data_IF_841730975608
#
_entry.id   IF_841730975608
#
_cell.length_a   1.000
_cell.length_b   1.000
_cell.length_c   1.000
_cell.angle_alpha   90.00
_cell.angle_beta   90.00
_cell.angle_gamma   90.00
#
_symmetry.space_group_name_H-M   'P 1'
#
loop_
_entity.id
_entity.type
_entity.pdbx_description
1 polymer ?
#
# COMPACT_ATOMS: atom_id res chain seq x y z
N UNK A 1 -23.77 -13.67 24.36
CA UNK A 1 -23.45 -14.73 25.56
C UNK A 1 -22.37 -15.04 26.40
N UNK A 2 -21.58 -14.01 27.43
CA UNK A 2 -20.45 -14.38 28.09
C UNK A 2 -20.23 -15.46 28.56
N UNK A 3 -18.79 -15.19 28.04
CA UNK A 3 -18.10 -16.66 27.63
C UNK A 3 -17.65 -16.72 29.22
N UNK A 4 -17.10 -18.10 30.70
CA UNK A 4 -16.35 -17.74 31.02
C UNK A 4 -14.85 -17.60 30.61
N UNK A 5 -14.47 -16.80 31.79
CA UNK A 5 -12.43 -17.05 31.84
C UNK A 5 -11.95 -18.76 31.31
N UNK A 6 -12.44 -19.41 32.15
CA UNK A 6 -12.00 -20.53 31.81
C UNK A 6 -12.26 -21.37 30.37
N UNK A 7 -13.52 -20.75 30.28
CA UNK A 7 -13.97 -21.61 28.35
C UNK A 7 -13.08 -20.61 27.55
N UNK A 8 -12.76 -19.43 27.26
CA UNK A 8 -11.41 -18.79 26.56
C UNK A 8 -9.88 -19.39 26.87
N UNK A 9 -10.04 -19.94 27.99
CA UNK A 9 -8.39 -21.02 28.47
C UNK A 9 -8.59 -21.82 27.54
N UNK A 10 -9.80 -22.94 27.84
CA UNK A 10 -9.30 -24.05 26.80
C UNK A 10 -9.42 -24.31 25.71
N UNK A 11 -10.56 -23.01 25.20
CA UNK A 11 -10.45 -22.95 23.83
C UNK A 11 -8.72 -22.32 23.14
N UNK A 12 -8.21 -21.61 23.79
CA UNK A 12 -6.93 -21.29 23.63
C UNK A 12 -5.68 -22.53 23.59
N UNK A 13 -6.36 -23.48 24.41
CA UNK A 13 -5.39 -24.47 24.74
C UNK A 13 -5.67 -25.65 23.75
N UNK A 14 -6.94 -25.86 23.60
CA UNK A 14 -6.64 -26.52 22.18
C UNK A 14 -6.14 -26.25 20.58
N UNK A 15 -6.19 -24.38 20.25
CA UNK A 15 -5.97 -23.78 19.21
C UNK A 15 -4.11 -24.16 19.41
N UNK A 16 -3.49 -24.17 20.68
CA UNK A 16 -2.23 -24.19 20.56
C UNK A 16 -1.99 -26.08 19.99
N UNK A 17 -2.56 -26.57 20.87
CA UNK A 17 -2.26 -28.06 20.60
C UNK A 17 -2.51 -28.45 19.21
N UNK A 18 -3.37 -28.21 17.86
CA UNK A 18 -3.77 -27.59 16.80
C UNK A 18 -2.48 -27.13 15.86
N UNK A 19 -2.11 -26.26 16.69
CA UNK A 19 -0.60 -25.39 16.26
C UNK A 19 0.43 -26.50 16.12
N UNK A 20 0.66 -27.40 17.76
CA UNK A 20 1.71 -27.73 17.74
C UNK A 20 1.94 -29.17 16.69
N UNK A 21 0.64 -29.82 16.72
CA UNK A 21 0.49 -31.09 15.55
C UNK A 21 0.44 -30.31 14.16
N UNK A 22 0.26 -29.38 13.67
CA UNK A 22 0.82 -28.53 12.47
C UNK A 22 2.13 -28.50 11.97
N UNK A 23 2.61 -28.32 13.08
CA UNK A 23 4.24 -27.79 12.66
C UNK A 23 5.13 -28.82 12.98
N UNK A 24 4.40 -29.92 13.64
CA UNK A 24 5.71 -31.39 14.04
C UNK A 24 5.18 -31.43 12.34
N UNK A 25 4.45 -31.52 11.55
CA UNK A 25 4.18 -31.94 10.06
C UNK A 25 4.75 -31.48 9.15
N UNK A 26 4.65 -29.93 9.30
CA UNK A 26 4.78 -29.28 8.41
C UNK A 26 6.21 -29.24 7.22
N UNK A 27 6.80 -29.33 7.69
CA UNK A 27 8.52 -29.99 7.01
C UNK A 27 8.16 -31.13 5.63
N UNK A 28 7.17 -32.07 6.27
CA UNK A 28 6.97 -33.19 5.19
C UNK A 28 5.90 -33.10 4.77
N UNK A 29 4.95 -32.39 5.14
CA UNK A 29 3.51 -31.91 4.32
C UNK A 29 3.90 -31.67 2.52
N UNK A 30 2.86 -32.78 1.98
CA UNK A 30 2.86 -32.25 0.35
C UNK A 30 1.59 -31.52 0.28
N UNK A 31 0.81 -31.96 -1.12
CA UNK A 31 0.03 -31.08 -1.71
C UNK A 31 -1.22 -31.73 -1.09
N UNK A 32 -0.81 -33.29 -1.17
CA UNK A 32 -2.11 -34.50 -1.49
C UNK A 32 -2.10 -34.26 0.43
N UNK A 33 -1.50 -34.56 0.97
CA UNK A 33 -2.02 -34.05 2.09
C UNK A 33 -2.84 -33.24 2.99
N UNK A 34 -2.61 -31.76 2.07
CA UNK A 34 -3.05 -30.55 2.40
C UNK A 34 -4.46 -30.54 1.81
N UNK A 35 -4.82 -31.79 0.97
CA UNK A 35 -6.28 -32.06 0.40
C UNK A 35 -6.84 -33.12 1.16
N UNK A 36 -6.37 -33.99 2.23
CA UNK A 36 -7.16 -34.65 2.65
C UNK A 36 -8.04 -34.43 3.98
N UNK A 37 -9.40 -34.65 4.05
CA UNK A 37 -10.37 -34.56 4.87
C UNK A 37 -9.58 -34.61 6.07
N UNK A 38 -8.67 -35.08 6.43
CA UNK A 38 -7.89 -34.62 8.33
C UNK A 38 -7.41 -33.54 8.43
N UNK A 39 -6.54 -33.07 7.43
CA UNK A 39 -6.05 -31.89 7.36
C UNK A 39 -6.91 -30.93 7.20
N UNK A 40 -8.15 -30.98 5.92
CA UNK A 40 -8.83 -30.00 6.20
C UNK A 40 -9.89 -29.64 7.25
N UNK A 41 -10.42 -30.53 8.24
CA UNK A 41 -11.04 -30.78 9.20
C UNK A 41 -10.25 -30.26 10.56
N UNK A 42 -8.98 -30.84 10.42
CA UNK A 42 -7.91 -29.91 11.92
C UNK A 42 -7.89 -28.43 11.17
N UNK A 43 -7.67 -28.04 10.15
CA UNK A 43 -7.26 -26.40 9.79
C UNK A 43 -9.09 -25.96 9.92
N UNK A 44 -9.40 -26.17 9.24
CA UNK A 44 -11.12 -25.31 9.73
C UNK A 44 -11.55 -25.28 11.60
N UNK A 45 -11.12 -26.54 11.60
CA UNK A 45 -11.39 -26.62 13.49
C UNK A 45 -10.52 -25.01 14.06
N UNK A 46 -8.81 -25.38 13.75
CA UNK A 46 -8.21 -24.19 14.23
C UNK A 46 -8.77 -22.44 13.52
N UNK A 47 -8.82 -22.48 12.39
CA UNK A 47 -9.70 -21.24 11.95
C UNK A 47 -10.77 -20.80 12.69
N UNK A 48 -11.49 -21.99 12.81
CA UNK A 48 -13.38 -21.46 13.77
C UNK A 48 -12.92 -20.95 15.22
N UNK A 49 -11.59 -21.43 16.12
CA UNK A 49 -11.65 -21.45 16.62
C UNK A 49 -10.27 -20.16 17.05
N UNK A 50 -9.98 -19.69 15.93
CA UNK A 50 -9.32 -18.47 16.42
C UNK A 50 -10.19 -17.25 16.09
N UNK A 51 -11.30 -17.54 14.66
CA UNK A 51 -12.11 -16.47 14.71
C UNK A 51 -13.06 -16.40 16.19
N UNK A 52 -13.31 -17.28 16.52
CA UNK A 52 -14.08 -17.18 17.95
C UNK A 52 -13.58 -16.51 19.08
N UNK A 53 -12.13 -16.91 19.18
CA UNK A 53 -10.88 -15.61 20.35
C UNK A 53 -10.91 -14.81 20.16
N UNK A 54 -11.32 -14.19 18.81
CA UNK A 54 -10.80 -12.77 18.25
C UNK A 54 -12.38 -11.47 18.65
N UNK A 55 -13.01 -12.60 18.92
CA UNK A 55 -14.40 -11.80 19.24
C UNK A 55 -14.51 -11.76 20.72
N UNK A 56 -13.69 -12.71 21.63
CA UNK A 56 -13.71 -13.15 22.87
C UNK A 56 -13.12 -12.70 23.98
N UNK A 57 -12.01 -12.18 23.60
CA UNK A 57 -11.17 -11.17 24.40
C UNK A 57 -10.23 -10.30 23.64
N UNK A 58 -10.67 -9.19 23.68
CA UNK A 58 -9.91 -7.79 23.18
C UNK A 58 -8.94 -7.25 23.27
N UNK A 59 -8.05 -8.20 24.56
CA UNK A 59 -6.62 -7.95 25.39
C UNK A 59 -5.46 -8.87 24.51
N UNK A 60 -5.29 -9.88 25.12
CA UNK A 60 -4.17 -10.70 25.06
C UNK A 60 -4.59 -12.02 23.95
N UNK A 61 -5.22 -12.52 24.02
CA UNK A 61 -6.13 -13.89 23.44
C UNK A 61 -6.30 -13.84 22.34
N UNK A 62 -7.29 -12.44 22.17
CA UNK A 62 -7.59 -11.96 20.49
C UNK A 62 -6.48 -11.86 19.43
N UNK A 63 -5.58 -11.10 20.61
CA UNK A 63 -4.32 -10.43 19.40
C UNK A 63 -3.29 -11.80 19.14
N UNK A 64 -2.86 -12.87 19.49
CA UNK A 64 -2.48 -13.94 19.83
C UNK A 64 -3.04 -14.78 18.66
N UNK A 65 -4.28 -14.58 18.65
CA UNK A 65 -5.31 -15.60 18.17
C UNK A 65 -5.34 -15.20 16.19
N UNK A 66 -5.53 -13.79 16.47
CA UNK A 66 -5.43 -13.38 15.05
C UNK A 66 -4.04 -13.71 14.52
N UNK A 67 -2.97 -13.30 15.19
CA UNK A 67 -1.61 -13.75 14.50
C UNK A 67 -1.56 -15.03 14.07
N UNK A 68 -1.96 -16.19 14.92
CA UNK A 68 -2.03 -17.27 14.86
C UNK A 68 -3.25 -17.52 12.93
N UNK A 69 -4.24 -17.46 13.28
CA UNK A 69 -5.59 -17.43 12.17
C UNK A 69 -4.38 -17.04 10.65
N UNK A 70 -3.55 -15.90 11.37
CA UNK A 70 -2.62 -15.53 9.81
C UNK A 70 -1.70 -16.42 9.66
N UNK A 71 -0.81 -16.89 10.30
CA UNK A 71 0.34 -17.41 10.81
C UNK A 71 0.29 -18.80 10.21
N UNK A 72 -0.89 -19.81 11.03
CA UNK A 72 -0.90 -21.01 11.24
C UNK A 72 -2.19 -21.53 10.35
N UNK A 73 -3.14 -20.56 10.24
CA UNK A 73 -4.00 -20.62 8.90
C UNK A 73 -3.78 -20.40 7.99
N UNK A 74 -3.22 -19.75 7.15
CA UNK A 74 -3.00 -19.37 6.10
C UNK A 74 -1.42 -18.75 5.64
N UNK A 75 -0.56 -18.24 5.42
CA UNK A 75 0.63 -17.80 5.75
C UNK A 75 1.74 -19.34 5.13
N UNK A 76 1.65 -20.39 6.73
CA UNK A 76 2.28 -21.38 6.66
C UNK A 76 2.08 -22.63 5.52
N UNK A 77 0.82 -22.83 5.55
CA UNK A 77 0.17 -23.59 4.15
C UNK A 77 0.45 -22.84 2.91
N UNK A 78 0.09 -21.43 2.84
CA UNK A 78 0.66 -20.97 1.35
C UNK A 78 1.97 -21.63 0.88
N UNK A 79 2.66 -21.58 2.48
CA UNK A 79 4.42 -21.71 2.26
C UNK A 79 4.87 -22.97 2.02
N UNK A 80 3.93 -24.46 2.44
CA UNK A 80 3.96 -24.97 1.71
C UNK A 80 4.07 -25.39 0.80
N UNK A 81 2.68 -25.16 0.16
CA UNK A 81 2.38 -24.84 -1.20
C UNK A 81 3.48 -24.66 -2.35
N UNK A 82 3.98 -23.27 -1.76
CA UNK A 82 5.23 -22.74 -2.55
C UNK A 82 6.39 -23.41 -2.55
N UNK A 83 6.56 -23.84 -1.49
CA UNK A 83 7.56 -25.61 -1.29
C UNK A 83 7.44 -26.70 -2.96
N UNK A 84 6.19 -26.85 -2.54
CA UNK A 84 6.13 -27.44 -3.33
C UNK A 84 5.91 -27.29 -4.97
N UNK A 85 6.36 -26.40 -5.64
CA UNK A 85 6.26 -25.90 -6.83
C UNK A 85 7.34 -26.56 -7.83
N UNK A 86 6.97 -27.22 -9.10
CA UNK A 86 8.11 -28.17 -9.56
C UNK A 86 7.88 -29.65 -8.91
N UNK A 87 7.32 -29.82 -8.04
CA UNK A 87 7.15 -31.64 -7.19
C UNK A 87 5.90 -32.05 -7.34
N UNK A 88 5.02 -31.10 -7.31
CA UNK A 88 3.32 -31.87 -7.18
C UNK A 88 3.18 -31.43 -8.50
N UNK A 89 1.61 -31.71 -8.93
CA UNK A 89 0.88 -31.73 -10.24
C UNK A 89 0.19 -30.47 -10.18
N UNK A 90 0.76 -29.55 -11.29
CA UNK A 90 0.66 -28.29 -11.00
C UNK A 90 -1.09 -27.90 -11.07
N UNK A 91 -2.10 -28.63 -11.70
CA UNK A 91 -3.41 -28.54 -11.51
C UNK A 91 -3.74 -28.35 -10.08
N UNK A 92 -3.20 -29.71 -9.12
CA UNK A 92 -3.66 -29.80 -7.97
C UNK A 92 -3.32 -28.85 -6.82
N UNK A 93 -2.12 -28.33 -7.55
CA UNK A 93 -1.58 -27.75 -6.72
C UNK A 93 -1.88 -26.55 -6.97
N UNK A 94 -2.57 -25.96 -7.74
CA UNK A 94 -3.20 -24.81 -8.03
C UNK A 94 -4.98 -24.74 -7.56
N UNK A 95 -5.63 -25.70 -7.79
CA UNK A 95 -6.52 -26.31 -7.04
C UNK A 95 -6.90 -26.46 -5.39
N UNK A 96 -5.71 -26.82 -4.64
CA UNK A 96 -5.24 -26.58 -3.30
C UNK A 96 -4.82 -25.15 -2.97
N UNK A 97 -4.27 -24.72 -4.11
CA UNK A 97 -4.16 -22.71 -3.26
C UNK A 97 -5.40 -21.87 -3.41
N UNK A 98 -6.01 -22.03 -4.61
CA UNK A 98 -7.18 -21.47 -4.75
C UNK A 98 -8.16 -21.64 -3.99
N UNK A 99 -8.64 -22.71 -3.44
CA UNK A 99 -9.59 -23.21 -2.34
C UNK A 99 -9.27 -22.54 -0.84
N UNK A 100 -8.13 -22.71 -0.92
CA UNK A 100 -7.75 -21.97 0.86
C UNK A 100 -7.48 -20.46 0.62
N UNK A 101 -6.72 -20.01 -0.64
CA UNK A 101 -7.01 -18.80 -0.68
C UNK A 101 -8.39 -17.78 -0.79
N UNK A 102 -9.38 -18.41 -1.54
CA UNK A 102 -10.48 -18.09 -1.48
C UNK A 102 -11.00 -18.03 -0.02
N UNK A 103 -10.84 -18.88 0.46
CA UNK A 103 -11.42 -19.36 1.97
C UNK A 103 -11.36 -18.42 2.90
N UNK A 104 -9.87 -17.91 3.07
CA UNK A 104 -9.14 -17.15 3.49
C UNK A 104 -9.49 -15.78 3.39
N UNK A 105 -9.65 -15.39 2.13
CA UNK A 105 -9.88 -13.91 1.76
C UNK A 105 -11.68 -14.20 2.24
N UNK A 106 -12.51 -15.01 1.68
CA UNK A 106 -14.19 -14.78 2.41
C UNK A 106 -13.94 -14.43 3.58
N UNK A 107 -13.57 -15.19 4.87
CA UNK A 107 -13.47 -15.38 6.27
C UNK A 107 -12.68 -13.58 6.68
N UNK A 108 -11.35 -13.11 6.00
CA UNK A 108 -11.15 -12.11 6.70
C UNK A 108 -12.22 -10.87 6.15
N UNK A 109 -12.67 -10.82 5.16
CA UNK A 109 -13.68 -9.67 4.86
C UNK A 109 -14.89 -9.83 5.45
N UNK A 110 -15.21 -11.42 6.04
CA UNK A 110 -16.32 -11.17 6.64
C UNK A 110 -15.79 -11.00 8.11
N UNK A 111 -14.83 -11.03 8.37
CA UNK A 111 -14.16 -10.52 10.15
C UNK A 111 -14.18 -8.96 10.42
N UNK A 112 -13.46 -8.49 9.05
CA UNK A 112 -13.46 -6.97 9.03
C UNK A 112 -15.13 -6.26 8.99
N UNK A 113 -15.91 -6.53 8.55
CA UNK A 113 -17.50 -6.59 7.93
C UNK A 113 -17.81 -6.54 9.53
N UNK A 114 -17.93 -7.30 10.76
CA UNK A 114 -18.08 -7.26 11.62
C UNK A 114 -17.42 -7.30 12.92
N UNK A 115 -16.31 -6.72 12.65
CA UNK A 115 -15.82 -5.55 13.68
C UNK A 115 -16.05 -3.94 13.31
N UNK A 116 -16.44 -3.78 12.19
CA UNK A 116 -17.53 -2.67 11.83
C UNK A 116 -18.50 -2.65 12.13
N UNK A 117 -19.44 -3.49 12.57
CA UNK A 117 -20.88 -3.69 12.93
C UNK A 117 -20.84 -3.39 14.53
N UNK A 118 -19.84 -4.43 15.38
CA UNK A 118 -19.97 -4.21 16.81
C UNK A 118 -19.70 -3.08 17.46
N UNK A 119 -18.47 -2.94 17.00
CA UNK A 119 -18.16 -1.24 17.47
C UNK A 119 -18.83 -0.28 16.62
N UNK A 120 -19.48 -0.27 15.96
CA UNK A 120 -20.21 1.11 15.28
C UNK A 120 -19.50 1.91 14.61
N UNK A 121 -18.39 1.56 13.22
CA UNK A 121 -17.45 1.97 13.03
C UNK A 121 -17.64 2.52 11.84
N UNK A 122 -18.96 2.53 11.49
CA UNK A 122 -19.80 3.59 10.11
C UNK A 122 -18.52 4.90 9.75
N UNK A 123 -18.24 5.50 10.48
CA UNK A 123 -17.19 6.61 10.07
C UNK A 123 -15.84 6.08 9.34
N UNK A 124 -15.37 4.81 9.68
CA UNK A 124 -14.03 4.54 9.25
C UNK A 124 -14.34 4.10 7.70
N UNK A 125 -15.48 4.25 6.91
CA UNK A 125 -16.00 4.12 5.56
C UNK A 125 -15.83 5.42 4.78
N UNK A 126 -15.30 6.28 5.43
CA UNK A 126 -14.78 7.81 4.87
C UNK A 126 -13.20 7.43 4.93
N UNK A 127 -12.48 7.03 5.27
CA UNK A 127 -11.21 6.45 5.37
C UNK A 127 -10.86 4.92 4.74
N UNK A 128 -11.53 4.22 4.71
CA UNK A 128 -11.09 2.54 4.11
C UNK A 128 -12.73 2.49 2.96
N UNK A 129 -12.39 1.66 1.29
CA UNK A 129 -13.11 1.69 1.11
C UNK A 129 -14.06 0.53 1.00
N UNK A 130 -14.71 -0.31 2.19
CA UNK A 130 -15.07 -1.22 2.23
C UNK A 130 -16.51 -2.01 1.22
N UNK A 131 -16.42 -1.48 0.10
CA UNK A 131 -16.76 -1.79 -0.87
C UNK A 131 -16.11 -3.19 -1.97
N UNK A 132 -14.64 -3.04 -1.26
CA UNK A 132 -14.04 -4.07 -1.70
C UNK A 132 -14.27 -5.58 -0.58
N UNK A 133 -15.02 -4.80 0.57
CA UNK A 133 -15.26 -5.98 1.49
C UNK A 133 -16.62 -6.94 1.51
N UNK A 134 -17.74 -5.84 0.86
CA UNK A 134 -18.82 -5.90 0.53
C UNK A 134 -18.70 -7.65 -0.26
N UNK A 135 -18.22 -7.64 -1.58
CA UNK A 135 -17.96 -8.64 -2.21
C UNK A 135 -17.76 -9.91 -1.50
N UNK A 136 -18.20 -10.47 -0.68
CA UNK A 136 -17.92 -11.71 0.31
C UNK A 136 -18.52 -12.71 -0.04
N UNK A 137 -18.49 -13.95 0.07
CA UNK A 137 -18.98 -14.56 -0.47
C UNK A 137 -20.14 -15.55 0.76
N UNK A 138 -21.14 -15.12 0.71
CA UNK A 138 -21.77 -15.67 1.89
C UNK A 138 -22.48 -17.11 1.46
N UNK A 139 -22.53 -17.75 0.68
CA UNK A 139 -23.16 -19.04 0.50
C UNK A 139 -21.90 -19.78 0.99
N UNK A 140 -21.03 -19.61 0.13
CA UNK A 140 -19.87 -20.41 0.92
C UNK A 140 -18.90 -20.01 1.86
N UNK A 141 -19.31 -19.37 3.16
CA UNK A 141 -19.83 -18.98 4.53
C UNK A 141 -20.61 -19.83 5.19
N UNK A 142 -21.73 -19.65 4.26
CA UNK A 142 -23.08 -20.39 5.13
C UNK A 142 -22.45 -22.38 5.20
N UNK A 143 -21.95 -22.92 4.06
CA UNK A 143 -20.97 -23.98 4.10
C UNK A 143 -20.54 -24.03 5.08
N UNK A 144 -20.11 -23.63 6.39
CA UNK A 144 -19.38 -23.50 7.42
C UNK A 144 -19.74 -23.11 8.77
N UNK A 145 -20.57 -24.19 9.14
CA UNK A 145 -21.59 -23.30 10.07
C UNK A 145 -21.52 -22.62 11.30
N UNK A 146 -20.10 -23.38 11.87
CA UNK A 146 -19.40 -22.63 13.20
C UNK A 146 -19.05 -21.21 12.88
N UNK A 147 -17.96 -20.94 11.34
CA UNK A 147 -17.98 -19.57 10.92
C UNK A 147 -18.98 -18.63 10.70
N UNK A 148 -20.47 -19.25 9.92
CA UNK A 148 -21.31 -18.44 9.86
C UNK A 148 -21.60 -17.87 11.38
N UNK A 149 -21.91 -18.53 12.33
CA UNK A 149 -22.72 -18.44 13.06
C UNK A 149 -21.82 -17.30 14.12
N UNK A 150 -20.69 -17.78 14.41
CA UNK A 150 -19.72 -16.69 14.78
C UNK A 150 -19.80 -15.18 13.99
N UNK A 151 -19.42 -15.13 12.73
CA UNK A 151 -19.16 -14.01 12.31
C UNK A 151 -20.99 -12.79 11.89
N UNK A 152 -21.82 -13.83 11.98
CA UNK A 152 -23.29 -13.08 12.07
C UNK A 152 -23.53 -11.82 11.52
N UNK A 153 -23.04 -11.19 10.22
CA UNK A 153 -22.90 -10.56 9.65
C UNK A 153 -24.47 -9.93 9.85
N UNK A 154 -24.94 -9.18 10.47
CA UNK A 154 -26.85 -8.73 10.85
C UNK A 154 -27.19 -8.14 8.82
N UNK A 155 -28.44 -7.99 8.51
CA UNK A 155 -28.84 -6.64 7.87
C UNK A 155 -29.44 -6.48 8.39
N UNK A 156 -28.54 -4.84 9.33
CA UNK A 156 -28.94 -3.37 9.88
C UNK A 156 -30.49 -3.52 10.18
N UNK A 157 -30.18 -4.07 11.56
CA UNK A 157 -31.25 -3.72 12.74
C UNK A 157 -30.98 -2.45 13.30
N UNK A 158 -31.52 -1.34 12.95
CA UNK A 158 -30.77 0.14 13.24
C UNK A 158 -31.24 0.24 14.70
N UNK A 159 -31.98 -1.26 15.28
CA UNK A 159 -32.39 -1.24 16.76
C UNK A 159 -31.69 -1.58 17.93
N UNK A 160 -30.63 -1.98 17.81
CA UNK A 160 -29.68 -2.15 18.60
C UNK A 160 -28.69 -1.34 19.18
N UNK A 161 -29.16 -1.31 20.70
CA UNK A 161 -28.58 -0.36 21.58
C UNK A 161 -26.96 -0.39 20.88
N UNK A 162 -26.38 0.63 20.91
CA UNK A 162 -24.91 1.13 20.70
C UNK A 162 -24.60 0.81 21.70
N UNK A 163 -23.60 -0.10 22.14
CA UNK A 163 -22.55 -0.87 23.24
C UNK A 163 -21.88 -0.01 23.26
N UNK A 164 -21.14 0.61 24.66
CA UNK A 164 -20.04 1.18 24.85
C UNK A 164 -18.82 0.72 24.97
N UNK A 165 -17.82 0.82 23.63
CA UNK A 165 -16.21 -0.28 24.20
C UNK A 165 -15.58 1.12 24.34
N UNK A 166 -14.57 0.60 25.21
CA UNK A 166 -13.32 1.08 25.76
C UNK A 166 -12.35 1.75 24.40
N UNK A 167 -11.54 2.45 25.18
CA UNK A 167 -10.66 2.87 23.60
C UNK A 167 -9.49 1.78 23.59
N UNK A 168 -9.41 0.89 24.72
CA UNK A 168 -8.28 0.17 24.30
C UNK A 168 -8.92 -0.82 23.39
N UNK A 169 -10.56 -1.65 23.18
CA UNK A 169 -11.29 -2.26 22.69
C UNK A 169 -11.19 -1.93 21.40
N UNK A 170 -11.75 -0.31 21.12
CA UNK A 170 -11.90 0.02 19.72
C UNK A 170 -10.35 0.27 19.08
N UNK A 171 -9.46 0.40 19.66
CA UNK A 171 -7.96 0.21 19.12
C UNK A 171 -7.56 -1.29 18.84
N UNK A 172 -7.59 -2.39 19.44
CA UNK A 172 -7.73 -3.18 19.08
C UNK A 172 -8.67 -3.92 17.61
N UNK A 173 -9.93 -3.35 17.45
CA UNK A 173 -10.62 -3.77 16.43
C UNK A 173 -9.90 -3.07 15.05
N UNK A 174 -9.61 -1.96 15.70
CA UNK A 174 -8.71 -1.14 14.37
C UNK A 174 -7.48 -1.28 13.97
N UNK A 175 -6.95 -2.07 14.99
CA UNK A 175 -5.63 -2.46 14.52
C UNK A 175 -5.82 -4.39 14.13
N UNK A 176 -6.77 -4.58 14.28
CA UNK A 176 -7.36 -6.42 13.54
C UNK A 176 -7.33 -5.89 12.13
N UNK A 177 -8.50 -5.14 12.16
CA UNK A 177 -9.18 -4.42 10.43
C UNK A 177 -7.77 -4.34 9.81
N UNK A 178 -6.77 -3.28 10.44
CA UNK A 178 -5.83 -3.28 9.88
C UNK A 178 -4.98 -4.03 9.57
N UNK A 179 -4.52 -5.25 10.24
CA UNK A 179 -3.51 -6.50 9.86
C UNK A 179 -4.40 -7.35 8.86
N UNK A 180 -6.08 -7.62 8.95
CA UNK A 180 -6.59 -8.18 8.04
C UNK A 180 -6.62 -7.78 6.62
N UNK A 181 -6.52 -6.27 7.02
CA UNK A 181 -6.23 -5.51 5.23
C UNK A 181 -4.48 -5.98 4.63
N UNK A 182 -4.35 -5.99 5.61
CA UNK A 182 -2.94 -6.45 5.29
C UNK A 182 -2.59 -8.09 4.22
N UNK A 183 -2.97 -8.84 5.61
CA UNK A 183 -3.47 -10.22 5.02
C UNK A 183 -4.39 -10.30 3.86
N UNK A 184 -5.01 -10.03 3.41
CA UNK A 184 -6.03 -9.81 2.44
C UNK A 184 -5.34 -9.28 0.92
N UNK A 185 -4.62 -8.12 1.22
CA UNK A 185 -3.29 -8.05 0.03
C UNK A 185 -2.37 -9.24 -0.08
N UNK A 186 -1.58 -9.90 0.78
CA UNK A 186 -0.68 -10.82 1.05
C UNK A 186 -1.63 -12.20 0.29
N UNK A 187 -3.11 -12.10 0.03
CA UNK A 187 -3.61 -13.54 -0.31
C UNK A 187 -4.12 -13.25 -1.65
N UNK A 188 -4.34 -11.82 -2.11
CA UNK A 188 -4.10 -11.41 -3.63
C UNK A 188 -2.68 -11.44 -4.28
N UNK A 189 -1.93 -11.14 -3.56
CA UNK A 189 -0.84 -11.38 -4.24
C UNK A 189 -0.23 -13.40 -4.30
N UNK A 190 -0.76 -14.19 -3.54
CA UNK A 190 -0.45 -14.75 -3.19
C UNK A 190 -1.41 -15.92 -4.56
N UNK A 191 -2.37 -15.54 -5.36
CA UNK A 191 -3.26 -15.44 -6.14
C UNK A 191 -2.11 -14.98 -7.60
N UNK A 192 -1.81 -13.96 -7.70
CA UNK A 192 -0.78 -13.72 -8.55
C UNK A 192 0.54 -14.75 -9.08
N UNK A 193 0.91 -15.38 -7.94
CA UNK A 193 2.40 -16.15 -7.85
C UNK A 193 1.90 -17.56 -8.00
N UNK A 194 0.32 -18.00 -7.71
CA UNK A 194 0.21 -19.29 -8.36
C UNK A 194 -0.91 -19.17 -10.04
N UNK A 195 -0.61 -18.18 -10.38
CA UNK A 195 -1.56 -17.86 -11.55
C UNK A 195 -3.11 -18.02 -11.78
N UNK A 196 -3.39 -17.23 -10.21
CA UNK A 196 -5.34 -17.19 -10.26
C UNK A 196 -5.71 -15.91 -10.67
N UNK A 197 -6.96 -16.40 -11.29
CA UNK A 197 -7.16 -15.32 -11.50
C UNK A 197 -6.64 -14.02 -12.82
N UNK A 198 -7.57 -13.05 -13.48
CA UNK A 198 -7.09 -12.16 -14.19
C UNK A 198 -5.87 -11.51 -13.82
N UNK A 199 -4.20 -11.33 -13.92
CA UNK A 199 -3.73 -11.17 -13.61
C UNK A 199 -3.38 -9.00 -13.20
N UNK A 200 -4.35 -8.45 -13.94
CA UNK A 200 -4.32 -7.21 -13.97
C UNK A 200 -5.46 -7.04 -12.61
N UNK A 201 -6.43 -7.46 -12.74
CA UNK A 201 -7.33 -7.71 -11.83
C UNK A 201 -6.60 -7.67 -10.10
N UNK A 202 -6.44 -9.09 -10.23
CA UNK A 202 -5.82 -9.66 -9.32
C UNK A 202 -4.93 -8.30 -8.84
N UNK A 203 -3.71 -8.15 -9.45
CA UNK A 203 -3.03 -7.21 -8.87
C UNK A 203 -3.49 -5.97 -8.85
N UNK A 204 -4.29 -5.27 -9.06
CA UNK A 204 -5.45 -4.10 -8.77
C UNK A 204 -5.72 -4.26 -7.20
N UNK A 205 -6.42 -5.50 -7.37
CA UNK A 205 -6.71 -4.95 -6.29
C UNK A 205 -6.10 -6.12 -4.82
N UNK A 206 -5.03 -6.29 -5.48
CA UNK A 206 -3.43 -6.60 -4.27
C UNK A 206 -3.24 -5.11 -3.95
N UNK A 207 -3.51 -4.18 -4.82
CA UNK A 207 -2.80 -2.87 -4.55
C UNK A 207 -3.86 -2.26 -3.66
N UNK A 208 -5.11 -2.10 -3.64
CA UNK A 208 -5.88 -1.59 -3.04
C UNK A 208 -6.14 -2.06 -1.57
N UNK A 209 -5.85 -3.50 -1.43
CA UNK A 209 -5.86 -3.81 0.09
C UNK A 209 -4.77 -3.24 0.80
N UNK A 210 -3.61 -2.97 0.03
CA UNK A 210 -2.63 -1.95 1.16
C UNK A 210 -2.63 -1.07 0.74
N UNK A 211 -3.46 -0.79 0.25
CA UNK A 211 -3.50 0.77 0.35
C UNK A 211 -4.45 1.36 1.06
N UNK A 212 -5.73 0.90 1.29
CA UNK A 212 -6.50 0.79 2.50
C UNK A 212 -6.02 1.13 3.38
N UNK A 213 -5.09 -0.06 3.78
CA UNK A 213 -4.44 -0.96 4.98
C UNK A 213 -3.93 0.37 5.38
N UNK A 214 -3.10 1.48 4.49
CA UNK A 214 -1.71 2.01 4.35
C UNK A 214 -3.11 3.31 5.13
N UNK A 215 -3.88 4.14 4.31
CA UNK A 215 -5.21 4.97 4.99
C UNK A 215 -4.95 4.58 6.39
N UNK A 216 -5.26 3.22 7.05
CA UNK A 216 -5.86 3.31 8.28
C UNK A 216 -5.07 3.53 9.33
N UNK A 217 -3.44 2.81 8.90
CA UNK A 217 -2.77 3.00 9.61
C UNK A 217 -0.80 3.28 8.86
N UNK A 218 -0.88 5.03 8.73
CA UNK A 218 -0.32 5.38 8.19
C UNK A 218 1.58 5.19 8.87
N UNK A 219 1.48 4.86 9.88
CA UNK A 219 2.75 4.89 10.62
C UNK A 219 3.42 3.33 10.89
N UNK A 220 2.61 2.28 10.07
CA UNK A 220 3.63 1.33 10.08
C UNK A 220 3.77 0.51 8.42
N UNK A 221 5.26 0.61 8.18
CA UNK A 221 5.84 0.38 6.91
C UNK A 221 5.52 -0.73 6.02
N UNK A 222 5.43 -1.76 6.42
CA UNK A 222 4.43 -3.41 5.87
C UNK A 222 4.03 -3.06 4.92
N UNK A 223 2.71 -1.77 4.75
CA UNK A 223 2.27 -1.76 4.00
C UNK A 223 2.61 -1.13 2.26
N UNK A 224 3.35 -0.17 3.00
CA UNK A 224 4.55 0.58 1.92
C UNK A 224 5.53 -0.42 1.36
N UNK A 225 5.83 -1.28 2.13
CA UNK A 225 6.88 -2.28 1.72
C UNK A 225 6.22 -2.87 0.61
N UNK A 226 4.87 -3.16 0.89
CA UNK A 226 4.31 -4.28 0.02
C UNK A 226 4.09 -3.72 -1.65
N UNK A 227 3.23 -2.34 -1.45
CA UNK A 227 3.35 -1.36 -2.40
C UNK A 227 4.66 -1.12 -3.35
N UNK A 228 5.92 -1.18 -2.85
CA UNK A 228 6.94 -1.06 -3.42
C UNK A 228 7.39 -2.47 -4.06
N UNK A 229 6.69 -3.15 -3.98
CA UNK A 229 7.00 -4.96 -4.28
C UNK A 229 6.05 -4.55 -6.21
N UNK A 230 4.87 -4.32 -5.32
CA UNK A 230 4.00 -4.43 -6.71
C UNK A 230 4.42 -3.41 -7.97
N UNK A 231 4.87 -2.46 -7.41
CA UNK A 231 5.47 -1.64 -8.37
C UNK A 231 6.59 -1.27 -8.92
N UNK A 232 7.25 -2.47 -8.63
CA UNK A 232 9.09 -2.52 -8.95
C UNK A 232 9.29 -2.77 -10.84
N UNK A 233 9.91 -1.48 -11.04
CA UNK A 233 10.54 -1.25 -12.49
C UNK A 233 9.36 -0.31 -12.86
N UNK A 234 8.35 0.10 -11.93
CA UNK A 234 7.52 1.31 -12.98
C UNK A 234 8.36 2.89 -12.79
N UNK A 235 8.28 3.65 -13.82
CA UNK A 235 8.86 4.57 -13.48
C UNK A 235 10.76 4.97 -13.27
N UNK A 236 11.37 4.17 -13.52
CA UNK A 236 12.73 3.69 -13.73
C UNK A 236 12.82 3.06 -11.88
N UNK A 237 12.15 2.39 -11.35
CA UNK A 237 12.33 2.01 -10.23
C UNK A 237 11.78 3.78 -9.09
N UNK A 238 11.43 4.43 -9.48
CA UNK A 238 11.32 5.81 -8.51
C UNK A 238 9.75 5.47 -7.79
N UNK A 239 8.97 4.82 -8.42
CA UNK A 239 8.11 4.48 -7.36
C UNK A 239 7.98 3.13 -6.21
N UNK A 240 8.91 2.24 -6.67
CA UNK A 240 9.45 1.13 -5.63
C UNK A 240 10.59 1.77 -4.81
N UNK A 241 10.97 2.74 -4.78
CA UNK A 241 12.22 3.33 -4.18
C UNK A 241 11.47 4.37 -3.11
N UNK A 242 10.38 5.21 -3.61
CA UNK A 242 9.67 6.21 -2.85
C UNK A 242 8.68 5.04 -1.61
N UNK A 243 8.23 4.28 -2.00
CA UNK A 243 7.67 3.51 -1.11
C UNK A 243 8.59 2.77 -0.27
N UNK A 244 9.39 1.94 -0.90
CA UNK A 244 10.18 1.27 0.37
C UNK A 244 11.31 2.32 1.58
N UNK A 245 11.49 3.87 0.53
CA UNK A 245 12.37 4.90 1.74
C UNK A 245 10.87 5.22 2.79
N UNK A 246 9.53 5.38 2.34
CA UNK A 246 8.55 6.06 3.47
C UNK A 246 8.29 4.47 4.75
N UNK A 247 8.11 3.20 4.12
CA UNK A 247 8.80 2.42 5.16
C UNK A 247 9.56 2.14 6.01
N UNK A 248 10.92 3.12 5.67
CA UNK A 248 11.91 3.11 6.35
C UNK A 248 11.64 4.09 7.35
N UNK A 249 11.14 4.83 6.69
CA UNK A 249 10.97 6.37 7.91
C UNK A 249 10.06 6.73 8.45
N UNK A 250 9.03 5.79 8.37
CA UNK A 250 7.58 6.05 9.16
C UNK A 250 7.91 5.65 10.65
N UNK A 251 6.67 6.04 11.42
CA UNK A 251 7.32 5.75 12.61
C UNK A 251 7.59 4.40 13.20
N UNK A 252 6.97 3.23 12.66
CA UNK A 252 6.80 2.05 12.99
C UNK A 252 7.42 0.91 11.65
N UNK A 253 8.73 1.43 11.30
CA UNK A 253 9.61 1.11 10.36
C UNK A 253 9.29 -0.42 9.73
N UNK A 254 9.91 -0.63 8.39
CA UNK A 254 9.88 -1.87 8.40
C UNK A 254 11.18 -2.35 7.81
N UNK A 255 11.76 -2.90 8.47
CA UNK A 255 13.05 -3.25 8.51
C UNK A 255 13.61 -4.27 6.88
N UNK A 256 12.88 -4.84 6.56
CA UNK A 256 13.00 -5.72 5.59
C UNK A 256 13.23 -4.85 4.30
N UNK A 257 12.52 -3.78 3.98
CA UNK A 257 12.63 -2.55 2.94
C UNK A 257 13.91 -2.01 2.65
N UNK A 258 14.86 -2.16 3.51
CA UNK A 258 16.16 -1.84 2.88
C UNK A 258 17.16 -2.83 1.73
N UNK A 259 16.62 -4.21 2.17
CA UNK A 259 17.42 -5.27 1.15
C UNK A 259 16.86 -4.70 -0.42
N UNK A 260 15.31 -4.70 -0.28
CA UNK A 260 14.91 -4.64 -1.04
C UNK A 260 15.31 -3.15 -2.29
N UNK A 261 15.70 -1.91 -1.46
CA UNK A 261 15.55 -1.03 -1.97
C UNK A 261 17.27 -0.82 -2.36
N UNK A 262 17.92 -1.72 -1.63
CA UNK A 262 19.74 -1.60 -1.90
C UNK A 262 19.50 -2.65 -2.85
N UNK A 263 19.06 -3.58 -3.30
CA UNK A 263 19.06 -3.81 -4.89
C UNK A 263 18.92 -3.25 -5.83
N UNK A 264 17.98 -2.40 -5.61
CA UNK A 264 17.37 -1.33 -7.07
C UNK A 264 18.59 -0.53 -7.05
N UNK A 265 19.15 0.12 -6.11
CA UNK A 265 20.00 1.14 -6.07
C UNK A 265 21.58 0.02 -7.09
N UNK A 266 21.73 -0.62 -6.28
CA UNK A 266 22.97 -1.60 -7.07
C UNK A 266 22.75 -1.94 -8.55
N UNK A 267 21.69 -1.97 -8.75
CA UNK A 267 20.86 -2.46 -10.63
C UNK A 267 21.66 -0.97 -11.25
N UNK A 268 20.84 -0.12 -10.34
CA UNK A 268 20.83 1.32 -10.79
C UNK A 268 22.23 1.56 -11.29
N UNK A 269 23.53 1.42 -10.09
CA UNK A 269 24.70 1.99 -9.99
C UNK A 269 25.35 1.00 -11.46
N UNK A 270 25.29 -0.24 -11.89
CA UNK A 270 25.61 -1.23 -12.81
C UNK A 270 25.30 -0.94 -13.86
N UNK A 271 23.91 -0.43 -14.08
CA UNK A 271 23.53 0.08 -15.46
C UNK A 271 23.70 1.43 -15.98
N UNK A 272 23.92 1.93 -14.79
CA UNK A 272 24.87 3.82 -15.29
C UNK A 272 26.37 3.78 -15.73
N UNK A 273 27.07 2.36 -14.68
CA UNK A 273 28.34 2.13 -15.05
C UNK A 273 28.25 1.21 -16.60
N UNK A 274 27.91 0.54 -17.21
CA UNK A 274 27.65 0.05 -18.07
C UNK A 274 27.31 0.57 -19.61
N UNK A 275 27.39 2.11 -19.44
CA UNK A 275 26.95 2.54 -20.40
C UNK A 275 24.84 2.39 -20.50
N UNK A 276 24.24 3.08 -21.71
CA UNK A 276 22.66 3.09 -21.67
C UNK A 276 22.94 1.51 -22.60
N UNK A 277 23.37 0.87 -23.15
CA UNK A 277 22.98 -0.04 -23.83
C UNK A 277 22.86 -1.12 -23.87
N UNK A 278 23.24 -2.34 -22.90
CA UNK A 278 22.95 -3.41 -22.74
C UNK A 278 22.25 -4.15 -22.17
N UNK A 279 21.30 -3.66 -21.05
CA UNK A 279 20.27 -4.42 -19.98
C UNK A 279 18.65 -3.90 -20.05
N UNK A 280 18.28 -3.03 -21.19
CA UNK A 280 16.65 -3.15 -21.46
C UNK A 280 16.36 -4.26 -21.95
N UNK A 281 16.92 -5.32 -22.48
CA UNK A 281 16.09 -6.81 -23.12
C UNK A 281 15.92 -7.80 -22.26
N UNK A 282 16.68 -7.71 -21.06
CA UNK A 282 16.25 -8.95 -19.94
C UNK A 282 15.39 -8.42 -18.72
N UNK A 283 14.78 -7.76 -18.66
CA UNK A 283 13.54 -7.09 -17.48
C UNK A 283 12.65 -7.64 -18.50
N UNK A 284 11.45 -8.31 -18.52
CA UNK A 284 10.28 -8.90 -18.65
C UNK A 284 9.08 -8.17 -17.77
N UNK A 285 10.11 -6.57 -18.04
CA UNK A 285 8.16 -6.16 -17.47
C UNK A 285 7.91 -5.21 -19.11
N UNK A 286 6.76 -4.74 -18.85
CA UNK A 286 6.23 -3.87 -20.14
C UNK A 286 7.47 -2.62 -20.35
N UNK A 287 7.83 -2.72 -21.47
CA UNK A 287 8.67 -1.59 -21.45
C UNK A 287 7.49 -0.54 -21.58
N UNK A 288 7.08 0.40 -20.66
CA UNK A 288 6.59 1.62 -20.33
C UNK A 288 7.29 2.14 -21.35
N UNK A 289 6.70 3.27 -22.39
CA UNK A 289 7.32 3.99 -23.48
C UNK A 289 7.71 5.16 -22.94
N UNK A 290 8.85 5.01 -22.14
CA UNK A 290 8.93 6.69 -20.90
C UNK A 290 10.40 7.06 -22.49
N UNK A 291 10.55 8.24 -22.16
CA UNK A 291 11.55 8.98 -23.09
C UNK A 291 12.55 8.54 -22.27
N UNK A 292 14.18 8.28 -22.80
CA UNK A 292 15.08 8.21 -22.37
C UNK A 292 15.84 9.30 -21.79
N UNK A 293 15.39 10.01 -21.98
CA UNK A 293 15.74 11.21 -20.89
C UNK A 293 15.22 11.43 -19.65
N UNK A 294 13.92 11.01 -19.48
CA UNK A 294 13.21 11.07 -18.73
C UNK A 294 13.85 9.51 -17.12
N UNK A 295 13.99 8.56 -18.16
CA UNK A 295 14.71 7.35 -17.62
C UNK A 295 16.27 7.76 -16.80
N UNK A 296 16.58 8.01 -17.72
CA UNK A 296 18.43 8.80 -17.72
C UNK A 296 18.68 9.53 -16.38
N UNK A 297 17.37 10.59 -16.21
CA UNK A 297 17.15 11.64 -14.86
C UNK A 297 17.13 10.76 -13.79
N UNK A 298 15.72 9.98 -13.96
CA UNK A 298 15.66 9.24 -12.81
C UNK A 298 16.85 8.33 -12.29
N UNK A 299 17.08 7.92 -13.29
CA UNK A 299 18.48 6.87 -12.57
C UNK A 299 19.85 7.81 -11.77
N UNK A 300 20.03 9.40 -12.29
CA UNK A 300 20.61 9.57 -11.94
C UNK A 300 20.70 9.98 -10.57
N UNK A 301 18.96 10.53 -10.77
CA UNK A 301 18.33 10.96 -9.51
C UNK A 301 18.48 9.94 -8.26
N UNK A 302 18.73 8.65 -8.81
CA UNK A 302 18.46 7.70 -7.43
C UNK A 302 19.64 7.62 -7.19
N UNK A 303 20.98 7.87 -8.14
CA UNK A 303 22.04 7.94 -7.33
C UNK A 303 22.48 8.96 -6.27
N UNK A 304 21.65 9.86 -6.88
CA UNK A 304 21.63 10.99 -5.33
C UNK A 304 21.27 10.67 -4.43
N UNK A 305 20.32 10.33 -4.32
CA UNK A 305 19.23 9.71 -3.80
C UNK A 305 19.56 8.52 -2.61
N UNK A 306 20.64 7.86 -3.41
CA UNK A 306 21.15 6.46 -2.84
C UNK A 306 22.48 7.13 -1.43
N UNK A 307 23.06 8.22 -2.02
CA UNK A 307 24.16 8.96 -1.08
C UNK A 307 23.44 9.58 -0.15
N UNK A 308 22.80 10.41 -0.24
CA UNK A 308 22.24 11.46 0.70
C UNK A 308 21.36 10.44 1.75
N UNK A 309 20.68 9.57 1.32
CA UNK A 309 20.24 8.23 2.56
C UNK A 309 20.67 7.49 2.97
N UNK A 310 22.07 7.18 2.73
CA UNK A 310 22.88 6.27 3.41
C UNK A 310 24.30 6.96 3.59
N UNK A 311 24.29 7.92 3.52
CA UNK A 311 25.37 9.41 3.67
C UNK A 311 26.40 8.33 3.26
N UNK A 312 26.47 8.04 2.24
CA UNK A 312 27.70 7.21 1.15
C UNK A 312 28.68 8.62 1.21
N UNK A 313 30.12 8.25 0.92
CA UNK A 313 31.48 9.44 0.60
C UNK A 313 31.49 9.08 -0.63
N UNK A 314 31.46 9.67 -1.33
CA UNK A 314 31.36 9.86 -3.15
C UNK A 314 32.11 11.59 -3.64
N UNK A 315 33.19 11.06 -4.43
CA UNK A 315 34.13 12.01 -4.80
C UNK A 315 33.15 12.76 -5.76
N UNK A 316 33.28 13.92 -5.76
CA UNK A 316 32.43 15.07 -7.07
C UNK A 316 30.92 15.02 -6.59
N UNK A 317 30.57 14.57 -5.64
CA UNK A 317 29.26 14.81 -5.20
C UNK A 317 28.50 15.78 -5.40
N UNK A 318 28.78 17.12 -5.78
CA UNK A 318 28.29 18.46 -5.94
C UNK A 318 28.08 18.65 -6.87
N UNK A 319 29.14 17.84 -8.28
CA UNK A 319 29.02 18.10 -9.85
C UNK A 319 27.51 17.18 -9.97
N UNK A 320 27.77 15.91 -9.21
CA UNK A 320 26.88 15.11 -9.56
C UNK A 320 25.38 15.83 -9.48
N UNK A 321 24.92 16.54 -8.08
CA UNK A 321 24.07 17.65 -7.80
C UNK A 321 23.36 17.96 -8.75
N UNK A 322 24.55 18.63 -9.13
CA UNK A 322 24.23 19.71 -10.43
C UNK A 322 23.92 19.23 -11.50
N UNK A 323 24.14 18.48 -12.12
CA UNK A 323 24.05 17.16 -13.54
C UNK A 323 22.27 16.94 -13.26
N UNK A 324 21.72 16.68 -11.89
CA UNK A 324 20.76 16.08 -12.05
C UNK A 324 19.70 17.38 -11.85
N UNK A 325 20.03 18.54 -11.17
CA UNK A 325 19.16 19.92 -11.76
C UNK A 325 19.51 20.30 -12.74
N UNK A 326 20.37 20.21 -13.60
CA UNK A 326 20.39 20.90 -15.20
C UNK A 326 19.63 19.65 -16.10
N UNK A 327 19.63 18.93 -15.84
CA UNK A 327 18.91 17.26 -16.36
C UNK A 327 17.14 17.73 -16.03
N UNK A 328 17.02 17.97 -14.73
CA UNK A 328 15.52 18.29 -14.06
C UNK A 328 15.09 19.57 -15.32
N UNK A 329 15.83 20.56 -14.91
CA UNK A 329 15.38 21.79 -15.69
C UNK A 329 15.15 21.50 -17.04
N UNK A 330 15.77 21.09 -17.71
CA UNK A 330 16.11 20.46 -19.20
C UNK A 330 14.76 19.78 -19.60
N UNK A 331 14.05 18.53 -18.75
CA UNK A 331 12.63 18.41 -18.63
C UNK A 331 11.70 18.87 -18.46
N UNK A 332 11.56 19.91 -17.60
CA UNK A 332 10.47 20.64 -17.23
C UNK A 332 9.99 21.74 -18.43
N UNK A 333 11.57 22.05 -19.15
CA UNK A 333 11.29 23.15 -20.29
C UNK A 333 10.76 22.40 -21.78
N UNK A 334 11.18 21.29 -21.31
CA UNK A 334 10.68 20.50 -22.79
C UNK A 334 9.13 19.84 -22.14
N UNK A 335 8.77 19.56 -21.33
CA UNK A 335 7.47 19.54 -20.94
C UNK A 335 6.42 21.00 -21.28
N UNK A 336 7.13 22.30 -21.20
CA UNK A 336 6.26 23.01 -21.25
C UNK A 336 5.87 23.54 -22.96
N UNK A 337 6.95 22.71 -23.38
CA UNK A 337 6.76 22.70 -25.12
C UNK A 337 5.77 21.70 -25.29
N UNK A 338 5.91 20.10 -24.99
CA UNK A 338 5.59 19.44 -25.75
C UNK A 338 3.97 19.31 -24.63
N UNK A 339 2.98 19.05 -25.34
CA UNK A 339 1.75 18.25 -24.60
C UNK A 339 1.83 16.80 -23.83
N UNK A 340 3.18 16.47 -24.41
CA UNK A 340 3.50 15.40 -23.79
C UNK A 340 3.44 14.99 -21.95
N UNK A 341 2.81 14.51 -20.99
CA UNK A 341 3.23 14.35 -19.81
C UNK A 341 4.57 13.11 -19.41
N UNK A 342 5.58 13.11 -19.84
CA UNK A 342 6.46 12.23 -19.56
C UNK A 342 7.17 12.46 -18.11
N UNK A 343 7.48 13.62 -17.73
CA UNK A 343 7.39 13.42 -16.18
C UNK A 343 6.65 13.91 -15.35
N UNK A 344 5.19 12.87 -14.49
CA UNK A 344 3.93 13.24 -14.39
C UNK A 344 4.08 14.09 -12.69
N UNK A 345 2.71 14.68 -12.71
CA UNK A 345 2.82 15.28 -11.23
C UNK A 345 2.72 14.67 -10.34
N UNK A 346 2.54 12.96 -9.96
CA UNK A 346 3.02 11.89 -9.00
C UNK A 346 4.56 11.67 -9.21
N UNK A 347 5.18 12.02 -10.52
CA UNK A 347 6.48 11.49 -10.05
C UNK A 347 7.23 12.44 -9.58
N UNK A 348 6.89 13.66 -9.72
CA UNK A 348 7.56 15.24 -8.97
C UNK A 348 6.86 15.24 -7.51
N UNK A 349 5.90 14.63 -7.18
CA UNK A 349 5.24 14.14 -5.70
C UNK A 349 6.08 13.23 -5.34
N UNK A 350 7.04 12.15 -5.69
CA UNK A 350 7.20 10.98 -5.18
C UNK A 350 8.83 11.82 -5.40
N UNK A 351 9.63 12.50 -6.56
CA UNK A 351 10.08 12.87 -6.43
C UNK A 351 11.26 14.27 -4.97
N UNK A 352 10.08 14.47 -4.88
CA UNK A 352 10.23 15.63 -3.77
C UNK A 352 10.26 15.10 -2.50
N UNK A 353 9.16 14.41 -1.96
CA UNK A 353 8.93 13.19 -0.95
C UNK A 353 10.10 12.67 -0.37
N UNK A 354 10.75 11.80 -1.54
CA UNK A 354 12.14 11.03 -1.03
C UNK A 354 13.29 12.10 -1.00
N UNK A 355 13.16 13.21 -1.29
CA UNK A 355 14.38 14.35 -0.65
C UNK A 355 13.74 14.39 0.85
N UNK A 356 12.63 14.69 1.03
CA UNK A 356 11.92 14.71 2.76
C UNK A 356 12.79 13.78 3.70
N UNK A 357 12.34 12.32 2.81
CA UNK A 357 12.72 11.19 3.43
C UNK A 357 14.57 11.13 3.78
N UNK A 358 15.26 11.48 2.97
CA UNK A 358 17.07 11.89 2.95
C UNK A 358 16.88 12.55 4.22
N UNK A 359 16.53 13.92 4.16
CA UNK A 359 16.12 14.94 5.18
C UNK A 359 16.21 14.27 6.44
N UNK A 360 14.60 13.77 6.67
CA UNK A 360 14.78 13.31 7.95
C UNK A 360 15.80 12.18 8.63
N UNK A 361 15.88 11.07 7.73
CA UNK A 361 17.28 10.21 7.94
C UNK A 361 18.89 10.60 7.94
N UNK A 362 18.72 12.11 7.34
CA UNK A 362 20.29 12.45 7.72
C UNK A 362 20.38 13.63 9.02
N UNK A 363 18.99 13.77 9.08
CA UNK A 363 18.60 15.03 10.67
C UNK A 363 18.86 13.91 11.87
N UNK A 364 18.82 12.53 11.60
CA UNK A 364 18.53 11.71 12.50
C UNK A 364 20.18 10.77 12.68
N UNK A 365 20.68 10.55 12.07
CA UNK A 365 22.38 10.65 11.91
C UNK A 365 23.48 11.88 12.58
N UNK A 366 22.55 13.13 12.26
CA UNK A 366 23.45 14.12 12.57
C UNK A 366 24.58 14.45 11.50
N UNK A 367 24.15 14.27 10.58
CA UNK A 367 25.38 14.46 8.97
C UNK A 367 25.29 15.64 8.56
N UNK A 368 26.54 16.25 7.92
CA UNK A 368 26.85 17.34 7.66
C UNK A 368 26.01 17.71 6.27
N UNK A 369 26.39 16.42 5.22
CA UNK A 369 24.98 16.44 4.15
C UNK A 369 24.11 17.19 4.10
N UNK A 370 23.39 17.24 5.26
CA UNK A 370 21.96 17.95 5.54
C UNK A 370 22.40 20.01 4.85
N UNK A 371 23.11 20.32 4.89
CA UNK A 371 23.95 21.61 4.20
C UNK A 371 23.00 21.31 2.53
N UNK A 372 24.17 20.29 2.27
CA UNK A 372 24.18 20.16 0.56
C UNK A 372 22.57 19.28 0.17
N UNK A 373 21.73 18.82 0.91
CA UNK A 373 20.69 18.16 0.51
C UNK A 373 19.49 19.54 0.73
N UNK A 374 19.72 20.58 2.30
CA UNK A 374 18.91 21.71 1.87
C UNK A 374 19.04 22.36 0.75
N UNK A 375 20.24 22.93 0.24
CA UNK A 375 20.70 23.82 -1.32
C UNK A 375 20.10 22.67 -2.69
N UNK A 376 20.00 22.01 -2.72
CA UNK A 376 19.58 20.59 -3.61
C UNK A 376 18.07 20.51 -3.62
N UNK A 377 17.46 20.77 -2.67
CA UNK A 377 15.90 20.61 -2.55
C UNK A 377 15.57 22.22 -2.67
N UNK A 378 16.40 22.80 -2.36
CA UNK A 378 15.68 24.63 -2.33
C UNK A 378 15.83 24.85 -4.20
N UNK A 379 16.99 24.21 -4.77
CA UNK A 379 17.39 24.71 -6.10
C UNK A 379 16.25 24.14 -6.77
N UNK A 380 15.51 22.59 -6.57
CA UNK A 380 14.72 21.80 -7.25
C UNK A 380 13.35 22.47 -7.32
N UNK A 381 12.86 22.48 -5.96
CA UNK A 381 12.07 23.65 -5.83
C UNK A 381 12.08 24.72 -6.63
N UNK A 382 12.87 25.83 -6.69
CA UNK A 382 13.04 27.28 -7.74
C UNK A 382 12.54 26.59 -8.86
N UNK A 383 12.77 25.82 -9.49
CA UNK A 383 13.09 25.04 -11.07
C UNK A 383 11.25 24.42 -10.91
N UNK A 384 10.88 23.57 -9.83
CA UNK A 384 9.36 23.82 -9.80
C UNK A 384 8.89 25.14 -10.20
N UNK A 385 8.61 26.14 -9.17
CA UNK A 385 8.27 27.55 -9.62
C UNK A 385 8.13 28.42 -10.44
N UNK A 386 9.73 28.48 -11.24
CA UNK A 386 9.80 29.12 -12.56
C UNK A 386 8.86 28.33 -13.23
N UNK A 387 8.95 27.00 -13.56
CA UNK A 387 8.23 25.95 -14.41
C UNK A 387 6.60 26.09 -14.30
N UNK A 388 5.98 26.54 -12.62
CA UNK A 388 4.54 27.04 -12.35
C UNK A 388 4.58 28.47 -12.92
N UNK A 389 5.10 29.33 -13.03
CA UNK A 389 5.12 30.53 -13.43
C UNK A 389 5.07 30.65 -14.71
N UNK A 390 5.90 30.39 -15.18
CA UNK A 390 6.07 30.19 -16.86
C UNK A 390 5.22 29.64 -17.34
N UNK A 391 3.86 28.55 -16.78
CA UNK A 391 3.11 27.68 -17.04
C UNK A 391 2.00 29.09 -16.91
N UNK A 392 2.05 28.96 -16.18
CA UNK A 392 0.33 30.88 -15.57
C UNK A 392 0.69 31.58 -16.75
N UNK A 393 2.43 32.32 -17.09
CA UNK A 393 2.33 33.52 -17.60
C UNK A 393 1.65 32.91 -19.52
N UNK A 394 2.52 31.91 -19.60
CA UNK A 394 1.80 31.29 -20.70
C UNK A 394 -0.09 31.10 -21.01
N UNK A 395 -0.26 30.49 -20.02
CA UNK A 395 -1.74 30.66 -20.13
C UNK A 395 -2.51 32.42 -20.00
N UNK A 396 -2.26 32.83 -19.32
CA UNK A 396 -2.78 34.08 -18.92
C UNK A 396 -2.72 35.00 -20.43
N UNK A 397 -1.56 34.60 -21.29
CA UNK A 397 -1.12 35.16 -22.20
C UNK A 397 -2.19 34.63 -23.29
N UNK A 398 -2.84 33.52 -23.80
CA UNK A 398 -3.13 32.61 -24.77
C UNK A 398 -4.61 32.95 -24.28
N UNK A 399 -5.18 33.16 -22.68
CA UNK A 399 -6.48 33.72 -22.23
C UNK A 399 -6.78 35.04 -22.31
N UNK A 400 -5.44 36.10 -23.03
CA UNK A 400 -5.81 36.95 -22.65
C UNK A 400 -6.89 37.93 -23.47
N UNK A 401 -7.26 37.70 -24.27
CA UNK A 401 -8.38 38.41 -25.17
C UNK A 401 -9.89 37.65 -24.36
N UNK A 402 -9.98 36.76 -23.87
CA UNK A 402 -11.22 36.34 -22.72
C UNK A 402 -11.25 37.01 -21.50
N UNK A 403 -9.99 36.96 -21.12
CA UNK A 403 -10.11 37.85 -19.88
C UNK A 403 -10.19 39.33 -20.21
N UNK A 404 -9.89 40.43 -21.04
CA UNK A 404 -10.17 41.03 -21.33
C UNK A 404 -11.67 41.09 -21.44
N UNK A 405 -12.65 40.31 -21.98
CA UNK A 405 -14.10 40.44 -22.58
C UNK A 405 -14.52 40.03 -21.27
N UNK A 406 -14.15 39.12 -20.04
CA UNK A 406 -14.53 39.05 -18.86
C UNK A 406 -14.91 40.49 -18.10
N UNK A 407 -13.54 40.91 -17.88
CA UNK A 407 -13.64 42.30 -17.24
C UNK A 407 -14.20 43.34 -17.69
N UNK A 408 -14.67 43.49 -19.11
CA UNK A 408 -15.67 44.68 -19.79
C UNK A 408 -17.15 44.29 -18.98
N UNK A 409 -17.58 42.97 -18.99
CA UNK A 409 -18.95 42.36 -18.59
C UNK A 409 -18.97 42.59 -17.21
N UNK A 410 -17.81 41.98 -16.58
CA UNK A 410 -18.00 42.35 -14.75
C UNK A 410 -18.02 43.85 -14.55
N UNK A 411 -17.19 45.04 -15.25
CA UNK A 411 -17.36 46.01 -15.32
C UNK A 411 -18.64 46.86 -15.70
N UNK A 412 -19.18 46.60 -16.26
CA UNK A 412 -21.14 46.50 -16.93
C UNK A 412 -21.80 46.36 -15.76
N UNK A 413 -21.43 45.25 -15.17
CA UNK A 413 -22.59 44.63 -14.26
C UNK A 413 -22.55 45.52 -12.80
N UNK A 414 -21.36 45.87 -12.73
CA UNK A 414 -20.52 46.12 -11.20
C UNK A 414 -21.36 47.70 -11.34
N UNK A 415 -20.80 48.59 -12.34
CA UNK A 415 -21.36 50.00 -12.73
C UNK A 415 -23.16 49.48 -12.41
N UNK A 416 -23.67 48.85 -12.84
CA UNK A 416 -25.17 48.90 -13.48
C UNK A 416 -25.80 48.69 -11.63
N UNK A 417 -25.06 47.80 -10.52
CA UNK A 417 -25.07 46.86 -9.21
C UNK A 417 -25.31 48.57 -9.00
N UNK A 418 -24.02 49.30 -9.13
CA UNK A 418 -23.84 50.08 -8.03
C UNK A 418 -24.91 51.35 -8.47
N UNK A 419 -25.54 51.96 -9.63
CA UNK A 419 -26.13 52.84 -10.14
C UNK A 419 -27.52 52.21 -8.94
N UNK A 420 -27.75 51.28 -9.28
CA UNK A 420 -28.92 50.28 -8.52
C UNK A 420 -29.00 50.58 -6.83
N UNK A 421 -27.96 50.46 -6.02
CA UNK A 421 -27.63 50.34 -4.67
C UNK A 421 -27.46 52.04 -4.75
N UNK A 422 -27.05 53.58 -5.25
CA UNK A 422 -27.42 54.70 -5.06
C UNK A 422 -28.87 54.87 -4.74
N UNK A 423 -29.66 54.50 -6.25
CA UNK A 423 -30.61 55.11 -6.52
C UNK A 423 -31.77 54.25 -5.47
N UNK A 424 -31.68 53.29 -4.75
CA UNK A 424 -32.24 52.90 -3.85
C UNK A 424 -31.79 53.68 -2.49
N UNK A 425 -30.65 54.07 -2.53
CA UNK A 425 -30.31 54.83 -0.87
C UNK A 425 -31.24 56.63 -1.38
N UNK A 426 -31.56 57.28 -2.24
CA UNK A 426 -31.89 58.09 -2.85
C UNK A 426 -33.03 58.27 -2.88
N UNK A 427 -34.12 57.04 -2.38
CA UNK A 427 -35.52 56.68 -2.35
C UNK A 427 -35.19 56.35 -1.03
#
# INVERSE_FOLDING_TARGET
>A
MEYSSNDVKQLFRSVYTLVKVQDEQKATLTVDDILQPSFQLSHRVLVSQCIQLIFEDFECVGQKSREILWRKGYYDVVSVLKRQRGRANVATLQHAADRLIREGINYFKAIVLRFEQIFNLDSLRFLVDFALLEDYDVEALREEPSCYALLQLQTNDDAAAKELYTKQEISYALETIHALLISLGDLHRYQLEFGLGDRLQVKDRTRKYYLEAFKLNPKVGMAQNQLGMLVGGQNGHLDAVYHYLYSLCCAIPFECSETNVNVIFQKNIRQLESGAGADLANGGGIVDGNDELVDQFIATFLLVVDVFFYDKVVTDFNALCHSVLVEFKKILSIRQLLEEYYLTDDMLFKIVSILFFCMHRIKLINSDKIYSLNAFLVALCSELLQWCTASFEKFASEHSREDAQFQEMYLRRYQRYSVQVRSARDM
#
